data_IF_237533708162
#
_entry.id   IF_237533708162
#
_cell.length_a   1.000
_cell.length_b   1.000
_cell.length_c   1.000
_cell.angle_alpha   90.00
_cell.angle_beta   90.00
_cell.angle_gamma   90.00
#
_symmetry.space_group_name_H-M   'P 1'
#
loop_
_entity.id
_entity.type
_entity.pdbx_description
1 polymer ?
#
# COMPACT_ATOMS: atom_id res chain seq x y z
N UNK A 1 13.16 41.85 35.46
CA UNK A 1 12.28 40.59 36.39
C UNK A 1 11.55 39.71 35.37
N UNK A 2 12.33 38.93 35.06
CA UNK A 2 12.71 37.42 35.40
C UNK A 2 11.23 36.55 35.33
N UNK A 3 10.93 35.29 34.95
CA UNK A 3 11.58 33.87 34.55
C UNK A 3 11.13 33.31 33.53
N UNK A 4 11.64 32.77 32.45
CA UNK A 4 11.15 31.60 31.31
C UNK A 4 11.61 30.43 32.15
N UNK A 5 10.90 29.63 32.36
CA UNK A 5 10.92 28.02 32.59
C UNK A 5 10.81 27.07 31.40
N UNK A 6 12.12 26.89 31.21
CA UNK A 6 12.54 25.66 30.45
C UNK A 6 12.69 24.41 30.87
N UNK A 7 12.03 23.25 30.40
CA UNK A 7 12.13 21.84 30.93
C UNK A 7 13.13 20.97 30.02
N UNK A 8 14.49 20.67 30.73
CA UNK A 8 15.42 19.57 29.75
C UNK A 8 15.13 18.74 30.35
N UNK A 9 14.78 17.48 29.65
CA UNK A 9 14.86 15.82 29.96
C UNK A 9 16.21 15.63 29.88
N UNK A 10 16.55 14.33 30.85
CA UNK A 10 18.04 14.06 31.20
C UNK A 10 17.66 12.29 30.93
N UNK A 11 17.90 11.58 29.87
CA UNK A 11 18.81 10.49 29.34
C UNK A 11 19.39 9.79 30.91
N UNK A 12 19.29 8.72 31.15
CA UNK A 12 19.89 7.69 32.00
C UNK A 12 20.34 6.75 30.78
N UNK A 13 21.27 6.57 31.40
CA UNK A 13 22.35 4.85 30.28
C UNK A 13 22.60 4.13 31.91
N UNK A 14 22.10 2.43 31.80
CA UNK A 14 23.18 1.47 32.44
C UNK A 14 23.36 1.11 32.02
N UNK A 15 25.17 0.72 32.17
CA UNK A 15 26.01 -0.02 32.17
C UNK A 15 26.16 -0.85 33.78
N UNK A 16 26.08 -2.55 33.20
CA UNK A 16 26.53 -3.29 34.37
C UNK A 16 27.15 -4.76 33.54
N UNK A 17 28.30 -4.78 34.48
CA UNK A 17 28.87 -5.40 33.47
C UNK A 17 29.25 -6.96 35.08
N UNK A 18 28.99 -8.00 35.09
CA UNK A 18 29.56 -9.01 35.99
C UNK A 18 30.26 -10.20 35.39
N UNK A 19 31.64 -10.60 35.76
CA UNK A 19 33.14 -11.23 35.58
C UNK A 19 32.55 -12.72 35.94
N UNK A 20 33.19 -13.60 35.47
CA UNK A 20 32.86 -14.97 36.20
C UNK A 20 34.48 -15.50 35.40
N UNK A 21 35.39 -16.19 36.65
CA UNK A 21 36.56 -16.49 36.66
C UNK A 21 36.40 -17.92 36.81
N UNK A 22 37.19 -19.00 35.61
CA UNK A 22 37.09 -20.44 36.27
C UNK A 22 38.07 -21.10 35.33
N UNK A 23 39.66 -21.38 36.88
CA UNK A 23 40.71 -21.75 35.96
C UNK A 23 40.91 -23.04 36.16
N UNK A 24 41.21 -24.37 35.51
CA UNK A 24 41.74 -25.76 35.76
C UNK A 24 42.54 -26.02 34.65
N UNK A 25 43.76 -26.17 35.23
CA UNK A 25 45.42 -26.58 34.55
C UNK A 25 45.64 -27.97 34.40
N UNK A 26 46.13 -28.25 33.64
CA UNK A 26 47.11 -29.80 33.32
C UNK A 26 46.82 -30.86 32.39
N UNK A 27 47.72 -31.42 31.76
CA UNK A 27 49.19 -31.53 31.00
C UNK A 27 49.20 -32.87 29.99
N UNK A 28 50.16 -33.05 29.53
CA UNK A 28 50.53 -33.98 28.50
C UNK A 28 50.05 -34.48 27.22
N UNK A 29 51.08 -34.26 26.38
CA UNK A 29 51.32 -35.22 25.10
C UNK A 29 52.24 -36.25 25.05
N UNK A 30 52.64 -37.04 24.34
CA UNK A 30 52.20 -37.27 22.73
C UNK A 30 51.33 -38.83 22.49
N UNK A 31 51.23 -38.98 21.33
CA UNK A 31 51.15 -39.97 20.34
C UNK A 31 50.33 -41.14 20.01
N UNK A 32 50.38 -40.95 18.13
CA UNK A 32 50.03 -42.10 17.17
C UNK A 32 48.62 -42.42 16.90
N UNK A 33 47.70 -42.42 16.01
CA UNK A 33 47.85 -43.56 14.93
C UNK A 33 46.32 -43.05 14.32
N UNK A 34 46.40 -42.78 13.04
CA UNK A 34 45.59 -43.48 11.72
C UNK A 34 44.18 -42.97 11.34
N UNK A 35 43.96 -42.09 10.59
CA UNK A 35 43.47 -41.91 9.17
C UNK A 35 41.80 -42.38 9.11
N UNK A 36 41.05 -41.71 8.25
CA UNK A 36 40.31 -40.60 7.95
C UNK A 36 38.83 -41.36 7.78
N UNK A 37 37.70 -40.26 7.83
CA UNK A 37 36.42 -40.53 7.03
C UNK A 37 35.67 -39.60 7.78
N UNK A 38 34.51 -38.73 6.36
CA UNK A 38 33.96 -37.65 7.28
C UNK A 38 33.59 -36.22 6.85
N UNK A 39 34.03 -36.01 5.53
CA UNK A 39 33.36 -34.90 5.19
C UNK A 39 32.15 -34.67 5.52
N UNK A 40 31.92 -33.75 6.90
CA UNK A 40 30.52 -33.12 7.50
C UNK A 40 30.47 -32.28 6.55
N UNK A 41 29.75 -32.54 5.63
CA UNK A 41 28.70 -31.30 4.21
C UNK A 41 28.10 -30.37 5.59
N UNK A 42 27.99 -29.39 5.83
CA UNK A 42 27.05 -28.37 6.72
C UNK A 42 25.76 -28.48 5.51
N UNK A 43 24.71 -28.18 5.87
CA UNK A 43 23.45 -28.29 5.45
C UNK A 43 23.46 -26.73 4.91
N UNK A 44 23.60 -26.50 3.17
CA UNK A 44 22.87 -25.14 2.61
C UNK A 44 21.63 -24.40 3.19
N UNK A 45 21.45 -23.80 3.57
CA UNK A 45 20.54 -23.40 4.01
C UNK A 45 19.05 -23.10 2.88
N UNK A 46 18.47 -24.07 2.74
CA UNK A 46 17.30 -23.76 1.44
C UNK A 46 16.75 -22.91 2.18
N UNK A 47 16.68 -22.11 0.87
CA UNK A 47 15.72 -20.94 0.66
C UNK A 47 14.38 -21.53 0.48
N UNK A 48 13.43 -21.32 1.15
CA UNK A 48 12.17 -21.93 0.74
C UNK A 48 11.85 -20.64 -0.19
N UNK A 49 11.50 -20.38 -1.61
CA UNK A 49 10.79 -19.77 -2.20
C UNK A 49 9.40 -20.11 -1.83
N UNK A 50 9.01 -19.51 -1.12
CA UNK A 50 7.45 -19.48 -0.77
C UNK A 50 6.69 -19.47 -2.10
N UNK A 51 5.96 -20.13 -2.60
CA UNK A 51 4.96 -20.59 -3.65
C UNK A 51 3.86 -19.42 -3.37
N UNK A 52 4.05 -18.74 -4.50
CA UNK A 52 2.86 -17.18 -4.52
C UNK A 52 1.35 -18.08 -4.71
N UNK A 53 0.61 -17.51 -3.80
CA UNK A 53 -0.56 -17.68 -3.58
C UNK A 53 -1.42 -18.16 -5.00
N UNK A 54 -1.94 -18.84 -5.27
CA UNK A 54 -2.98 -19.18 -6.44
C UNK A 54 -3.98 -18.24 -6.46
N UNK A 55 -4.41 -17.68 -5.29
CA UNK A 55 -5.65 -16.02 -4.94
C UNK A 55 -4.89 -15.31 -3.94
N UNK A 56 -5.03 -14.17 -4.33
CA UNK A 56 -5.16 -13.11 -3.22
C UNK A 56 -5.02 -13.65 -1.82
N UNK A 57 -4.70 -13.29 -0.62
CA UNK A 57 -5.01 -13.72 0.34
C UNK A 57 -6.09 -12.58 0.96
N UNK A 58 -6.59 -12.97 2.02
CA UNK A 58 -7.85 -12.27 2.31
C UNK A 58 -9.05 -11.33 1.48
N UNK A 59 -9.47 -11.90 0.63
CA UNK A 59 -9.75 -11.93 -0.85
C UNK A 59 -11.48 -13.53 -0.56
N UNK A 60 -12.26 -12.95 0.33
CA UNK A 60 -13.66 -13.77 0.00
C UNK A 60 -13.95 -14.42 -1.65
N UNK A 61 -14.64 -14.98 -1.33
CA UNK A 61 -15.86 -15.97 -2.87
C UNK A 61 -16.42 -14.88 -3.39
N UNK A 62 -16.77 -13.82 -2.95
CA UNK A 62 -17.47 -12.84 -3.68
C UNK A 62 -16.93 -11.78 -4.32
N UNK A 63 -15.50 -11.17 -3.57
CA UNK A 63 -14.72 -10.22 -3.52
C UNK A 63 -13.83 -10.78 -4.81
N UNK A 64 -13.02 -12.18 -5.04
CA UNK A 64 -12.63 -12.48 -6.12
C UNK A 64 -13.24 -12.82 -7.21
N UNK A 65 -14.55 -12.91 -7.41
CA UNK A 65 -15.41 -13.08 -8.70
C UNK A 65 -15.80 -12.09 -9.09
N UNK A 66 -15.55 -10.49 -8.49
CA UNK A 66 -15.43 -9.53 -8.93
C UNK A 66 -14.11 -9.00 -9.39
N UNK A 67 -12.64 -9.67 -9.72
CA UNK A 67 -11.56 -9.57 -10.40
C UNK A 67 -12.13 -10.34 -11.52
N UNK A 68 -11.73 -9.80 -12.81
CA UNK A 68 -11.61 -10.22 -14.07
C UNK A 68 -10.23 -11.24 -14.40
N UNK A 69 -10.84 -11.90 -14.91
CA UNK A 69 -10.60 -13.25 -15.53
C UNK A 69 -8.82 -13.23 -16.20
N UNK A 70 -9.49 -11.64 -17.06
CA UNK A 70 -7.97 -11.39 -17.85
C UNK A 70 -7.04 -10.54 -17.06
N UNK A 71 -7.63 -10.36 -15.75
CA UNK A 71 -6.84 -8.96 -14.95
C UNK A 71 -5.15 -10.19 -14.58
N UNK A 72 -4.30 -9.27 -14.90
CA UNK A 72 -2.64 -9.71 -14.63
C UNK A 72 -2.32 -8.34 -13.46
N UNK A 73 -3.26 -7.65 -12.86
CA UNK A 73 -2.82 -6.56 -12.02
C UNK A 73 -3.63 -6.12 -10.65
N UNK A 74 -3.65 -6.43 -9.43
CA UNK A 74 -4.40 -5.95 -8.52
C UNK A 74 -4.03 -5.18 -7.65
N UNK A 75 -4.50 -4.01 -7.38
CA UNK A 75 -4.11 -3.27 -5.97
C UNK A 75 -5.25 -3.30 -5.28
N UNK A 76 -4.48 -4.17 -3.72
CA UNK A 76 -4.88 -4.60 -3.21
C UNK A 76 -5.08 -3.18 -1.81
N UNK A 77 -6.27 -2.25 -1.46
CA UNK A 77 -6.17 -1.34 -0.41
C UNK A 77 -7.08 -1.92 0.82
N UNK A 78 -6.48 -2.53 1.78
CA UNK A 78 -7.03 -2.89 3.27
C UNK A 78 -7.01 -1.91 4.51
N UNK A 79 -8.25 -1.67 4.25
CA UNK A 79 -8.67 -0.67 5.51
C UNK A 79 -8.28 -1.47 6.92
N UNK A 80 -7.73 -0.64 8.20
CA UNK A 80 -7.64 -1.19 9.49
C UNK A 80 -9.25 -1.41 10.30
N UNK A 81 -9.98 -0.95 9.31
CA UNK A 81 -11.58 -1.17 10.08
C UNK A 81 -12.51 -0.68 9.11
N UNK A 82 -13.65 -0.87 9.24
CA UNK A 82 -14.68 -0.29 8.71
C UNK A 82 -15.30 1.21 8.85
N UNK A 83 -15.13 1.85 9.93
CA UNK A 83 -14.66 3.58 10.08
C UNK A 83 -13.48 3.67 10.62
N UNK A 84 -12.34 3.28 10.17
CA UNK A 84 -10.71 3.56 10.35
C UNK A 84 -10.62 4.10 8.80
N UNK A 85 -10.12 5.19 8.74
CA UNK A 85 -9.10 6.07 8.00
C UNK A 85 -8.14 5.93 7.45
N UNK A 86 -7.14 4.56 8.13
CA UNK A 86 -5.85 4.59 7.81
C UNK A 86 -5.63 2.78 7.13
N UNK A 87 -5.50 2.82 6.06
CA UNK A 87 -5.08 1.76 5.02
C UNK A 87 -3.94 1.10 4.53
N UNK A 88 -3.65 0.04 3.78
CA UNK A 88 -2.60 -0.51 3.37
C UNK A 88 -2.59 -0.80 1.83
N UNK A 89 -1.68 -0.21 0.81
CA UNK A 89 -1.85 -1.14 -0.28
C UNK A 89 -0.69 -2.12 -0.93
N UNK A 90 -1.12 -2.94 -1.67
CA UNK A 90 -0.26 -3.74 -2.53
C UNK A 90 -0.66 -4.29 -3.42
N UNK A 91 0.22 -3.93 -4.68
CA UNK A 91 0.07 -4.40 -5.98
C UNK A 91 0.67 -6.00 -6.21
N UNK A 92 -0.29 -6.28 -6.60
CA UNK A 92 -0.41 -7.66 -6.57
C UNK A 92 -0.11 -7.89 -7.89
N UNK A 93 0.84 -9.20 -9.15
CA UNK A 93 0.81 -9.28 -9.98
C UNK A 93 0.46 -10.91 -10.38
N UNK A 94 -0.04 -10.79 -11.51
CA UNK A 94 -0.49 -12.20 -11.63
C UNK A 94 0.61 -12.98 -12.69
N UNK A 95 1.47 -14.01 -11.75
CA UNK A 95 2.32 -14.73 -12.85
C UNK A 95 1.75 -16.44 -13.36
N UNK A 96 2.14 -17.28 -14.00
CA UNK A 96 1.90 -19.08 -13.91
C UNK A 96 1.74 -19.74 -12.87
N UNK A 97 2.58 -19.07 -11.62
CA UNK A 97 2.48 -19.93 -10.14
C UNK A 97 1.25 -19.24 -9.46
N UNK A 98 0.90 -18.07 -9.92
CA UNK A 98 -0.41 -17.47 -8.88
C UNK A 98 0.04 -15.69 -8.94
N UNK A 99 -0.37 -15.59 -8.05
CA UNK A 99 -0.58 -14.12 -7.48
C UNK A 99 0.70 -13.66 -6.63
N UNK A 100 1.71 -13.14 -6.87
CA UNK A 100 2.76 -12.67 -6.51
C UNK A 100 2.65 -11.08 -5.67
N UNK A 101 2.64 -11.12 -4.11
CA UNK A 101 2.43 -9.89 -3.92
C UNK A 101 4.21 -8.93 -3.71
N UNK A 102 3.81 -7.60 -4.65
CA UNK A 102 4.83 -6.58 -4.31
C UNK A 102 4.97 -6.45 -2.88
N UNK A 103 5.72 -4.84 -2.46
CA UNK A 103 5.82 -4.10 -1.11
C UNK A 103 4.63 -3.77 -0.55
N UNK A 104 4.48 -3.51 0.48
CA UNK A 104 3.49 -2.76 1.39
C UNK A 104 3.83 -1.58 1.73
N UNK A 105 2.25 -0.48 1.24
CA UNK A 105 2.52 0.74 1.26
C UNK A 105 1.57 0.68 2.20
N UNK A 106 1.92 2.05 3.22
CA UNK A 106 0.89 2.81 3.96
C UNK A 106 0.02 3.81 3.19
N UNK A 107 -1.52 4.26 3.29
CA UNK A 107 -2.15 4.80 2.55
C UNK A 107 -2.99 5.10 3.74
N UNK A 108 -4.07 6.28 2.97
CA UNK A 108 -5.33 6.31 3.87
C UNK A 108 -6.27 6.68 3.09
N UNK A 109 -7.71 6.08 3.45
CA UNK A 109 -8.65 6.25 3.07
C UNK A 109 -9.62 7.03 3.94
N UNK A 110 -10.97 7.21 3.47
CA UNK A 110 -11.94 8.49 3.93
C UNK A 110 -11.92 8.28 5.36
N UNK A 111 -12.23 9.22 5.53
CA UNK A 111 -12.39 10.17 6.75
C UNK A 111 -13.53 8.96 7.61
N UNK A 112 -14.61 8.35 7.19
CA UNK A 112 -15.40 7.84 7.86
C UNK A 112 -14.96 6.36 7.70
N UNK A 113 -14.03 6.16 6.88
CA UNK A 113 -14.05 4.59 6.39
C UNK A 113 -14.42 3.92 5.11
N UNK A 114 -15.34 2.90 5.11
CA UNK A 114 -15.55 2.06 3.90
C UNK A 114 -17.30 1.84 3.96
N UNK A 115 -17.50 1.72 2.84
CA UNK A 115 -18.78 1.43 2.37
C UNK A 115 -19.03 0.39 1.15
N UNK A 116 -20.26 -0.14 1.31
CA UNK A 116 -21.02 -0.64 0.02
C UNK A 116 -22.06 -0.26 -0.52
N UNK A 117 -22.48 1.00 0.50
CA UNK A 117 -23.14 2.07 -0.61
C UNK A 117 -22.74 3.23 -0.55
N UNK A 118 -21.61 3.61 -1.86
CA UNK A 118 -21.11 4.91 -1.50
C UNK A 118 -22.27 6.30 -2.04
N UNK A 119 -22.04 7.17 -1.46
CA UNK A 119 -22.99 8.13 -1.88
C UNK A 119 -22.08 9.87 -1.57
N UNK A 120 -22.60 10.75 -2.51
CA UNK A 120 -21.66 12.22 -2.27
C UNK A 120 -21.45 12.60 -1.31
N UNK A 121 -20.29 12.72 -1.02
CA UNK A 121 -20.18 13.70 0.28
C UNK A 121 -20.35 13.17 1.83
N UNK A 122 -20.55 11.34 1.66
CA UNK A 122 -20.59 10.96 2.74
C UNK A 122 -19.27 10.27 3.47
N UNK A 123 -17.87 10.80 3.18
CA UNK A 123 -16.88 10.55 3.95
C UNK A 123 -16.25 9.58 3.87
N UNK A 124 -16.92 8.50 2.78
CA UNK A 124 -16.03 7.23 3.36
C UNK A 124 -15.96 6.74 1.49
N UNK A 125 -14.79 5.81 1.51
CA UNK A 125 -14.40 4.73 0.30
C UNK A 125 -15.40 3.54 0.01
N UNK A 126 -15.98 4.12 -1.24
CA UNK A 126 -16.65 2.38 -1.60
C UNK A 126 -15.54 1.14 -1.88
N UNK A 127 -16.26 0.58 -1.05
CA UNK A 127 -16.41 -1.41 -1.24
C UNK A 127 -16.11 -1.43 -2.70
N UNK A 128 -15.20 -2.53 -3.23
CA UNK A 128 -15.42 -3.67 -4.10
C UNK A 128 -14.19 -3.53 -4.94
N UNK A 129 -14.23 -4.06 -6.36
CA UNK A 129 -13.33 -4.14 -7.46
C UNK A 129 -13.89 -3.29 -8.38
N UNK A 130 -12.64 -2.43 -8.65
CA UNK A 130 -12.76 -1.32 -9.95
C UNK A 130 -11.68 -1.45 -10.87
N UNK A 131 -11.63 -0.79 -12.16
CA UNK A 131 -10.89 -1.10 -13.15
C UNK A 131 -10.15 0.20 -12.86
N UNK A 132 -8.77 0.74 -13.32
CA UNK A 132 -7.68 1.48 -13.37
C UNK A 132 -7.56 1.80 -14.75
N UNK A 133 -7.85 2.70 -15.49
CA UNK A 133 -7.34 2.94 -17.17
C UNK A 133 -6.96 4.10 -17.44
N UNK A 134 -6.93 5.10 -16.21
CA UNK A 134 -6.72 6.56 -16.15
C UNK A 134 -5.79 6.83 -15.47
N UNK A 135 -5.17 7.99 -15.84
CA UNK A 135 -3.87 8.53 -14.96
C UNK A 135 -4.05 10.02 -15.45
N UNK A 136 -3.03 10.73 -14.45
CA UNK A 136 -2.89 12.21 -14.65
C UNK A 136 -2.10 13.02 -13.37
N UNK A 137 -2.58 14.30 -13.64
CA UNK A 137 -2.18 15.29 -12.45
C UNK A 137 -1.70 16.34 -12.77
N UNK A 138 -1.04 16.86 -11.55
CA UNK A 138 -0.21 18.80 -11.81
C UNK A 138 0.62 18.65 -12.86
N UNK A 139 1.78 17.73 -12.04
CA UNK A 139 3.26 17.07 -12.69
C UNK A 139 3.09 16.45 -13.46
N UNK A 140 4.48 16.52 -14.43
CA UNK A 140 4.74 15.45 -15.87
C UNK A 140 4.40 14.30 -15.74
N UNK A 141 4.14 13.54 -16.65
CA UNK A 141 3.80 11.77 -16.42
C UNK A 141 5.32 11.41 -16.06
N UNK A 142 5.48 10.36 -14.79
CA UNK A 142 6.97 9.89 -14.10
C UNK A 142 6.91 8.38 -14.93
N UNK A 143 6.56 8.25 -15.92
CA UNK A 143 6.40 7.37 -16.55
C UNK A 143 5.86 5.86 -16.98
N UNK A 144 4.15 6.28 -16.69
CA UNK A 144 3.17 5.71 -16.46
C UNK A 144 2.71 5.26 -18.18
N UNK A 145 2.48 3.38 -18.41
CA UNK A 145 1.78 3.32 -19.34
C UNK A 145 0.13 3.55 -19.42
N UNK A 146 -0.53 3.91 -18.84
CA UNK A 146 -1.78 4.22 -18.74
C UNK A 146 -1.63 5.66 -19.12
N UNK A 147 -3.01 6.25 -20.21
CA UNK A 147 -3.71 7.38 -21.04
C UNK A 147 -2.97 8.24 -19.33
N UNK A 148 -2.43 9.07 -19.74
CA UNK A 148 -2.31 10.47 -18.75
C UNK A 148 -2.68 11.42 -19.52
N UNK A 149 -3.26 12.39 -18.29
CA UNK A 149 -3.52 13.82 -18.81
C UNK A 149 -2.78 14.36 -17.60
N UNK A 150 -2.08 15.30 -18.24
CA UNK A 150 -1.45 16.38 -17.10
C UNK A 150 -2.07 17.88 -17.60
N UNK A 151 -2.27 18.32 -16.38
CA UNK A 151 -2.76 20.08 -15.97
C UNK A 151 -3.03 20.54 -14.94
N UNK A 152 -3.63 22.24 -15.17
CA UNK A 152 -3.99 22.96 -13.78
C UNK A 152 -5.04 22.69 -12.99
N UNK A 153 -6.08 21.84 -13.58
CA UNK A 153 -7.35 21.39 -13.44
C UNK A 153 -6.78 20.14 -12.05
N UNK A 154 -5.14 19.50 -12.44
CA UNK A 154 -5.38 18.69 -10.95
C UNK A 154 -4.71 19.56 -9.65
N UNK A 155 -5.58 20.10 -9.30
CA UNK A 155 -5.14 21.19 -7.81
C UNK A 155 -6.33 21.12 -6.59
N UNK A 156 -5.60 20.60 -5.26
CA UNK A 156 -6.54 20.81 -4.41
C UNK A 156 -6.49 22.18 -3.89
N UNK A 157 -6.87 23.46 -3.33
CA UNK A 157 -6.55 24.36 -2.44
C UNK A 157 -7.03 23.73 -1.35
N UNK A 158 -6.34 24.61 -0.15
CA UNK A 158 -6.95 24.17 1.36
C UNK A 158 -6.25 23.51 2.10
N UNK A 159 -7.28 22.90 3.67
CA UNK A 159 -7.10 22.58 4.43
C UNK A 159 -7.53 20.90 4.66
N UNK A 160 -7.17 19.74 4.96
CA UNK A 160 -7.89 18.46 4.83
C UNK A 160 -8.30 18.46 6.71
N UNK A 161 -9.01 17.34 7.10
CA UNK A 161 -9.37 17.17 8.23
C UNK A 161 -8.55 17.57 9.37
N UNK A 162 -7.44 17.26 9.52
CA UNK A 162 -6.38 17.50 10.76
C UNK A 162 -5.82 18.68 10.68
N UNK A 163 -5.94 19.79 9.54
CA UNK A 163 -5.47 21.24 9.22
C UNK A 163 -3.87 20.59 8.54
N UNK A 164 -3.83 19.64 8.00
CA UNK A 164 -2.68 19.52 6.64
C UNK A 164 -3.02 20.54 5.55
N UNK A 165 -2.01 20.58 4.92
CA UNK A 165 -2.39 20.77 3.47
C UNK A 165 -2.72 20.07 2.19
N UNK A 166 -3.50 20.44 1.92
CA UNK A 166 -3.84 19.55 0.12
C UNK A 166 -2.88 20.12 -0.57
N UNK A 167 -2.31 21.02 -0.91
CA UNK A 167 -1.30 21.66 -1.72
C UNK A 167 -0.38 20.56 -2.13
N UNK A 168 -0.31 19.83 -3.46
CA UNK A 168 0.89 18.86 -4.18
C UNK A 168 -0.37 17.33 -4.13
N UNK A 169 -1.61 17.70 -3.26
CA UNK A 169 -2.30 16.07 -3.27
C UNK A 169 -2.57 15.22 -4.83
N UNK A 170 -3.03 15.96 -5.68
CA UNK A 170 -3.33 16.44 -6.89
C UNK A 170 -2.25 15.73 -8.25
N UNK A 171 -0.77 16.45 -7.56
CA UNK A 171 0.36 16.05 -7.97
C UNK A 171 0.74 14.68 -9.76
N UNK A 172 0.19 13.19 -8.47
CA UNK A 172 -0.11 12.29 -9.35
C UNK A 172 -1.47 11.73 -9.08
N UNK A 173 -2.37 11.50 -10.24
CA UNK A 173 -3.24 10.33 -9.82
C UNK A 173 -3.67 8.79 -10.85
N UNK A 174 -4.19 8.45 -10.01
CA UNK A 174 -4.87 6.95 -10.89
C UNK A 174 -6.18 7.06 -10.46
N UNK A 175 -7.38 7.14 -11.72
CA UNK A 175 -8.13 6.95 -11.49
C UNK A 175 -8.99 5.39 -11.26
N UNK A 176 -9.99 5.87 -10.18
CA UNK A 176 -10.53 4.68 -9.89
C UNK A 176 -12.00 4.36 -10.68
N UNK A 177 -12.37 3.66 -11.21
CA UNK A 177 -13.55 3.47 -11.90
C UNK A 177 -14.68 3.03 -11.40
N UNK A 178 -14.45 3.64 -10.22
CA UNK A 178 -16.04 4.07 -9.20
C UNK A 178 -17.13 5.08 -9.95
N UNK A 179 -18.18 4.88 -10.92
CA UNK A 179 -19.59 5.97 -11.14
C UNK A 179 -18.68 7.04 -12.04
N UNK A 180 -18.08 6.46 -12.74
CA UNK A 180 -17.23 7.44 -14.27
C UNK A 180 -17.12 6.78 -15.24
N UNK A 181 -16.99 7.21 -16.59
CA UNK A 181 -16.38 6.70 -17.72
C UNK A 181 -15.53 6.01 -17.74
N UNK A 182 -14.56 5.13 -18.07
CA UNK A 182 -13.75 4.43 -18.34
C UNK A 182 -13.40 5.01 -19.25
N UNK A 183 -11.36 5.22 -19.80
CA UNK A 183 -10.77 5.54 -20.84
C UNK A 183 -10.78 7.18 -21.45
N UNK A 184 -11.26 8.18 -20.18
CA UNK A 184 -11.58 9.34 -20.70
C UNK A 184 -10.60 10.28 -19.91
N UNK A 185 -10.05 11.54 -19.49
CA UNK A 185 -9.24 12.11 -18.62
C UNK A 185 -10.18 11.58 -17.01
N UNK A 186 -9.38 11.66 -15.93
CA UNK A 186 -9.56 11.85 -14.26
C UNK A 186 -10.68 12.80 -14.23
N UNK A 187 -10.52 13.78 -14.82
CA UNK A 187 -11.04 15.07 -14.90
C UNK A 187 -12.27 15.17 -15.83
N UNK A 188 -12.84 14.10 -15.87
CA UNK A 188 -14.23 13.57 -16.71
C UNK A 188 -15.56 13.38 -15.42
N UNK A 189 -16.42 14.09 -15.25
CA UNK A 189 -17.41 14.55 -14.53
C UNK A 189 -18.94 13.24 -14.44
N UNK A 190 -18.60 12.71 -15.96
CA UNK A 190 -19.83 11.74 -16.07
C UNK A 190 -20.10 11.04 -15.16
N UNK A 191 -21.29 10.61 -14.66
CA UNK A 191 -21.84 10.34 -13.80
C UNK A 191 -22.78 8.69 -14.22
N UNK A 192 -22.43 7.30 -14.40
CA UNK A 192 -23.00 6.60 -15.21
C UNK A 192 -24.54 6.51 -13.95
N UNK A 193 -23.99 6.01 -13.33
CA UNK A 193 -24.84 6.06 -11.30
C UNK A 193 -25.77 6.85 -10.68
N UNK A 194 -25.55 8.32 -10.97
CA UNK A 194 -26.18 9.28 -11.00
C UNK A 194 -25.50 9.99 -10.32
N UNK A 195 -25.69 11.18 -10.06
CA UNK A 195 -24.49 12.28 -9.14
C UNK A 195 -24.25 11.68 -7.97
N UNK A 196 -26.41 11.71 -7.19
CA UNK A 196 -25.57 11.42 -5.61
C UNK A 196 -24.92 9.92 -5.53
N UNK A 197 -24.80 9.45 -6.29
CA UNK A 197 -23.35 7.95 -5.83
C UNK A 197 -21.74 8.71 -6.00
N UNK A 198 -21.56 10.06 -5.96
CA UNK A 198 -20.69 10.65 -5.98
C UNK A 198 -19.80 9.80 -7.03
N UNK A 199 -18.43 10.91 -7.10
CA UNK A 199 -17.36 10.00 -8.32
C UNK A 199 -16.19 10.78 -8.24
N UNK A 200 -15.24 11.00 -9.28
CA UNK A 200 -13.88 11.53 -8.49
C UNK A 200 -12.89 11.17 -7.70
N UNK A 201 -13.12 9.34 -7.71
CA UNK A 201 -11.87 8.56 -6.59
C UNK A 201 -11.12 8.03 -7.25
N UNK A 202 -10.29 8.71 -6.50
CA UNK A 202 -8.47 8.35 -7.26
C UNK A 202 -7.57 7.71 -6.19
N UNK A 203 -6.63 7.30 -6.55
CA UNK A 203 -5.21 6.90 -5.63
C UNK A 203 -4.64 8.69 -6.32
N UNK A 204 -4.31 9.01 -5.16
CA UNK A 204 -3.51 10.38 -4.93
C UNK A 204 -2.50 10.51 -3.92
N UNK A 205 -1.49 11.64 -4.24
CA UNK A 205 -0.14 12.04 -3.49
C UNK A 205 -0.79 12.00 -1.92
N UNK A 206 -0.44 11.13 -0.89
CA UNK A 206 -0.64 11.87 0.55
C UNK A 206 -0.10 12.67 1.19
N UNK A 207 -1.03 13.60 1.63
CA UNK A 207 -1.05 14.73 2.10
C UNK A 207 -1.38 15.14 3.98
N UNK A 208 -1.03 13.71 4.77
CA UNK A 208 -0.20 13.24 5.79
C UNK A 208 -1.66 13.25 6.45
N UNK A 209 -2.98 12.84 6.11
CA UNK A 209 -4.62 12.95 6.74
C UNK A 209 -5.78 12.16 6.06
N UNK A 210 -6.74 11.76 6.32
CA UNK A 210 -7.99 11.13 5.77
C UNK A 210 -8.42 11.90 4.63
N UNK A 211 -9.02 10.79 3.48
CA UNK A 211 -9.56 11.63 2.30
C UNK A 211 -10.73 11.77 2.51
N UNK A 212 -11.22 12.30 1.55
CA UNK A 212 -13.04 12.63 1.08
C UNK A 212 -13.42 11.24 0.42
N UNK A 213 -12.56 10.18 0.21
CA UNK A 213 -13.41 9.18 -0.91
C UNK A 213 -12.25 8.19 -1.41
N UNK A 214 -11.18 8.93 -1.84
CA UNK A 214 -10.28 8.55 -2.53
C UNK A 214 -9.07 7.83 -1.37
N UNK A 215 -7.95 6.97 -1.80
CA UNK A 215 -7.04 6.31 -1.21
C UNK A 215 -5.45 6.84 -1.63
N UNK A 216 -4.93 7.47 -0.60
CA UNK A 216 -4.16 8.01 -0.72
C UNK A 216 -2.47 7.36 -0.26
N UNK A 217 -1.41 8.00 -1.14
CA UNK A 217 -0.42 6.82 -0.95
C UNK A 217 0.84 8.31 -0.82
N UNK A 218 2.19 7.75 -0.42
CA UNK A 218 3.05 8.54 -0.45
C UNK A 218 3.90 9.36 -1.58
N UNK A 219 4.11 10.06 -2.47
CA UNK A 219 4.55 10.76 -3.61
C UNK A 219 5.57 9.16 -4.45
N UNK A 220 6.28 8.75 -3.54
CA UNK A 220 7.09 7.96 -4.30
C UNK A 220 6.33 6.84 -4.49
N UNK A 221 5.45 6.22 -3.79
CA UNK A 221 4.92 4.94 -3.97
C UNK A 221 3.61 5.19 -5.06
N UNK A 222 2.89 6.37 -5.01
CA UNK A 222 2.14 7.24 -6.33
C UNK A 222 3.15 6.80 -7.75
N UNK A 223 4.52 7.25 -7.29
CA UNK A 223 5.09 7.22 -8.69
C UNK A 223 5.49 5.70 -9.23
N UNK A 224 5.52 5.09 -8.41
CA UNK A 224 5.98 2.82 -8.13
C UNK A 224 4.79 2.85 -9.15
N UNK A 225 3.74 2.81 -8.21
CA UNK A 225 2.08 2.66 -8.47
C UNK A 225 2.02 2.73 -10.22
N UNK A 226 2.15 4.73 -10.30
CA UNK A 226 1.70 4.77 -12.10
C UNK A 226 2.69 3.89 -13.20
N UNK A 227 4.00 3.81 -12.70
CA UNK A 227 5.59 2.89 -13.57
C UNK A 227 4.99 1.67 -13.68
N UNK A 228 4.33 1.06 -12.65
CA UNK A 228 3.78 -0.37 -12.82
C UNK A 228 2.37 -0.48 -13.60
N UNK A 229 1.74 -0.26 -13.52
CA UNK A 229 0.45 -0.46 -14.09
C UNK A 229 0.39 -0.27 -15.54
N UNK A 230 0.23 -1.38 -16.17
CA UNK A 230 0.11 -2.12 -17.43
C UNK A 230 -1.39 -1.95 -18.02
N UNK A 231 -1.81 -0.61 -18.62
CA UNK A 231 -3.18 -1.68 -19.19
C UNK A 231 -3.05 -2.56 -20.18
N UNK A 232 -2.60 -3.23 -20.38
CA UNK A 232 -2.37 -5.10 -21.08
C UNK A 232 -2.98 -5.89 -20.27
N UNK A 233 -2.56 -5.16 -18.92
CA UNK A 233 -2.66 -6.34 -17.76
C UNK A 233 -3.84 -6.04 -17.06
N UNK A 234 -4.81 -5.40 -18.08
CA UNK A 234 -6.15 -5.04 -17.07
C UNK A 234 -6.29 -4.43 -15.79
N UNK A 235 -5.87 -3.72 -15.09
CA UNK A 235 -5.37 -3.33 -13.94
C UNK A 235 -6.46 -3.58 -13.14
N UNK A 236 -7.06 -3.47 -11.67
CA UNK A 236 -7.90 -3.18 -10.85
C UNK A 236 -7.53 -2.81 -9.57
N UNK A 237 -8.32 -2.20 -8.62
CA UNK A 237 -8.39 -2.11 -7.41
C UNK A 237 -9.46 -2.53 -6.41
N UNK A 238 -8.94 -3.35 -5.66
CA UNK A 238 -9.59 -4.50 -4.48
C UNK A 238 -9.53 -3.66 -3.14
N UNK A 239 -10.72 -2.88 -2.56
CA UNK A 239 -10.61 -1.97 -1.93
C UNK A 239 -11.54 -1.77 -0.41
N UNK A 240 -11.37 -2.15 0.68
CA UNK A 240 -12.20 -1.95 1.42
C UNK A 240 -11.29 -2.27 3.00
N UNK A 241 -12.25 -2.54 4.19
CA UNK A 241 -11.71 -2.89 4.80
C UNK A 241 -11.73 -4.34 5.72
N UNK A 242 -10.62 -5.07 5.51
CA UNK A 242 -10.76 -6.59 5.95
C UNK A 242 -11.47 -7.31 5.98
N UNK A 243 -12.50 -7.19 6.62
CA UNK A 243 -13.86 -8.38 7.17
C UNK A 243 -14.66 -8.20 5.66
N UNK A 244 -14.64 -6.54 5.23
CA UNK A 244 -15.87 -6.75 3.85
C UNK A 244 -15.50 -7.38 2.98
N UNK A 245 -13.80 -6.91 2.77
CA UNK A 245 -13.08 -8.19 1.67
C UNK A 245 -12.85 -9.72 1.67
N UNK A 246 -13.02 -9.78 2.74
CA UNK A 246 -12.97 -11.39 3.11
C UNK A 246 -14.45 -12.65 2.83
N UNK A 247 -15.40 -11.78 2.76
CA UNK A 247 -16.87 -12.48 2.64
C UNK A 247 -17.28 -12.91 0.88
#
# INVERSE_FOLDING_TARGET
>A
MITRRTRAVLLAASLVALTGCGAGTAKDDPAAATAPTGSSATPAPRTSVQAAPLRIPGLGPRTRAGIPKDSGQAVVVTGEGRDASVSRAVLYERTARGWRPGTVWPAHNALKGWTDHHMGGDLRSPIGVFGLTDAGGLLPDPGTRLPYDQGRGFTSPGTGFEGEPLDGSFDYVVAINYNRRSGTTPLDWTRPLGADRGGGIWFHVDHGGPTHGCVSLSEAHMKDLLRALDPARHPVVVMGDAASLDH
#
